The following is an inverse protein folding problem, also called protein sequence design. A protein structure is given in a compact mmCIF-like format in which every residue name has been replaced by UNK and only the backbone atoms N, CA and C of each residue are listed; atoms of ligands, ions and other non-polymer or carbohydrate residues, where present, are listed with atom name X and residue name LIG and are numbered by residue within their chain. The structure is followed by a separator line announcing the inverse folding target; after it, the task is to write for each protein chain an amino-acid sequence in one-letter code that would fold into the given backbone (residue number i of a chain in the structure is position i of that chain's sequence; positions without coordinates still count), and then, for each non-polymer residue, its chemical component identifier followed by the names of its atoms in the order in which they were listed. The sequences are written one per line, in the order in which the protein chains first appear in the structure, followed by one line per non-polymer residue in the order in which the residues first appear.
data_IF_756153284445
#
_entry.id   IF_756153284445
#
_cell.length_a   1.000
_cell.length_b   1.000
_cell.length_c   1.000
_cell.angle_alpha   90.00
_cell.angle_beta   90.00
_cell.angle_gamma   90.00
#
_symmetry.space_group_name_H-M   'P 1'
#
loop_
_entity.id
_entity.type
_entity.pdbx_description
1 polymer ?
#
# COMPACT_ATOMS: atom_id res chain seq x y z
N UNK A 1 -32.40 4.26 -5.77
CA UNK A 1 -31.32 4.85 -4.03
C UNK A 1 -29.80 4.39 -5.22
N UNK A 2 -29.03 4.93 -5.43
CA UNK A 2 -27.59 4.89 -5.60
C UNK A 2 -26.98 4.38 -4.37
N UNK A 3 -26.29 3.23 -4.51
CA UNK A 3 -25.35 3.35 -3.39
C UNK A 3 -24.19 3.69 -3.21
N UNK A 4 -23.97 5.35 -3.33
CA UNK A 4 -23.07 5.89 -3.49
C UNK A 4 -21.95 5.66 -4.42
N UNK A 5 -21.02 6.77 -4.54
CA UNK A 5 -19.87 6.70 -5.74
C UNK A 5 -18.93 5.67 -5.28
N UNK A 6 -18.73 5.58 -3.97
CA UNK A 6 -17.55 4.07 -3.93
C UNK A 6 -18.14 2.56 -4.57
N UNK A 7 -19.24 2.96 -5.25
CA UNK A 7 -19.66 1.57 -5.75
C UNK A 7 -19.36 1.13 -7.10
N UNK A 8 -19.11 2.44 -8.27
CA UNK A 8 -18.49 2.85 -9.79
C UNK A 8 -16.93 2.77 -9.29
N UNK A 9 -16.26 3.20 -8.43
CA UNK A 9 -15.27 3.29 -8.11
C UNK A 9 -14.54 2.02 -9.03
N UNK A 10 -13.61 2.55 -9.75
CA UNK A 10 -12.81 1.67 -10.61
C UNK A 10 -11.53 1.15 -9.84
N UNK A 11 -11.86 0.62 -8.68
CA UNK A 11 -10.88 -0.18 -8.24
C UNK A 11 -11.31 -1.70 -7.19
N UNK A 12 -10.22 -2.16 -6.86
CA UNK A 12 -10.34 -3.42 -6.20
C UNK A 12 -11.24 -3.24 -4.77
N UNK A 13 -11.84 -4.11 -4.83
CA UNK A 13 -13.05 -4.07 -3.12
C UNK A 13 -12.61 -4.06 -2.46
N UNK A 14 -11.63 -4.12 -1.96
CA UNK A 14 -10.77 -3.73 -0.58
C UNK A 14 -10.67 -1.97 -0.26
N UNK A 15 -9.90 -1.36 -1.74
CA UNK A 15 -10.15 -0.32 -1.95
C UNK A 15 -11.36 0.49 -1.94
N UNK A 16 -12.44 -0.51 -2.51
CA UNK A 16 -13.94 0.43 -2.15
C UNK A 16 -14.31 0.27 -0.85
N UNK A 17 -14.04 -0.67 -0.24
CA UNK A 17 -13.96 -0.89 1.51
C UNK A 17 -13.86 0.50 1.87
N UNK A 18 -12.30 1.07 1.90
CA UNK A 18 -11.89 1.85 2.34
C UNK A 18 -12.59 3.30 2.36
N UNK A 19 -12.75 3.39 1.24
CA UNK A 19 -13.80 5.01 0.58
C UNK A 19 -15.16 4.65 1.11
N UNK A 20 -16.00 3.70 1.15
CA UNK A 20 -17.07 3.48 1.44
C UNK A 20 -16.82 3.98 3.17
N UNK A 21 -15.92 3.40 3.87
CA UNK A 21 -15.97 3.81 5.47
C UNK A 21 -15.21 4.94 5.30
N UNK A 22 -14.56 5.65 4.43
CA UNK A 22 -14.76 7.23 4.37
C UNK A 22 -15.61 8.32 4.34
N UNK A 23 -16.64 7.11 3.71
CA UNK A 23 -18.01 8.09 3.36
C UNK A 23 -18.19 8.11 4.37
N UNK A 24 -18.75 7.04 5.33
CA UNK A 24 -19.67 6.93 6.57
C UNK A 24 -18.65 8.00 7.68
N UNK A 25 -19.40 8.74 8.44
CA UNK A 25 -19.02 9.51 9.70
C UNK A 25 -18.83 8.48 11.20
N UNK A 26 -19.37 7.52 10.97
CA UNK A 26 -19.48 6.28 12.27
C UNK A 26 -17.87 5.63 12.58
N UNK A 27 -17.57 5.75 11.19
CA UNK A 27 -16.05 4.83 11.31
C UNK A 27 -15.21 5.84 12.09
N UNK A 28 -13.94 5.52 12.90
CA UNK A 28 -13.00 5.97 14.06
C UNK A 28 -11.51 5.57 12.55
N UNK A 29 -10.87 6.99 13.00
CA UNK A 29 -9.81 7.15 11.83
C UNK A 29 -9.15 5.56 12.26
N UNK A 30 -9.31 5.16 13.48
CA UNK A 30 -8.48 3.19 13.44
C UNK A 30 -9.25 2.75 12.85
N UNK A 31 -10.42 2.74 12.39
CA UNK A 31 -11.44 1.60 11.30
C UNK A 31 -10.87 2.01 9.93
N UNK A 32 -10.57 2.95 9.43
CA UNK A 32 -10.21 3.68 8.03
C UNK A 32 -8.54 3.37 8.16
N UNK A 33 -7.40 3.38 9.19
CA UNK A 33 -6.20 3.06 9.15
C UNK A 33 -6.13 1.39 8.76
N UNK A 34 -7.40 0.38 9.53
CA UNK A 34 -7.06 -0.91 9.52
C UNK A 34 -7.96 -1.60 7.95
N UNK A 35 -7.97 -0.57 7.55
CA UNK A 35 -9.08 -0.95 6.35
C UNK A 35 -8.31 -0.44 5.11
N UNK A 36 -7.48 0.33 5.41
CA UNK A 36 -6.01 0.78 4.25
C UNK A 36 -5.15 -0.05 4.55
N UNK A 37 -4.30 -0.13 5.73
CA UNK A 37 -3.64 -1.52 6.24
C UNK A 37 -3.97 -2.56 5.18
N UNK A 38 -5.28 -3.62 5.51
CA UNK A 38 -6.06 -4.34 4.87
C UNK A 38 -5.60 -4.43 3.11
N UNK A 39 -6.10 -2.96 2.93
CA UNK A 39 -6.12 -2.54 1.43
C UNK A 39 -4.28 -2.84 0.47
N UNK A 40 -3.41 -2.38 1.67
CA UNK A 40 -2.43 -2.33 0.95
C UNK A 40 -1.64 -3.78 1.41
N UNK A 41 -2.02 -4.63 2.11
CA UNK A 41 -1.67 -5.86 2.18
C UNK A 41 -2.36 -7.19 1.30
N UNK A 42 -3.17 -7.06 1.00
CA UNK A 42 -4.20 -7.49 -0.08
C UNK A 42 -3.50 -7.54 -1.61
N UNK A 43 -3.59 -5.77 -1.70
CA UNK A 43 -2.37 -5.65 -2.99
C UNK A 43 -1.55 -5.91 -3.14
N UNK A 44 -0.35 -6.13 -2.38
CA UNK A 44 0.55 -7.08 -2.06
C UNK A 44 0.84 -8.30 -2.10
N UNK A 45 0.24 -8.76 -1.79
CA UNK A 45 0.17 -10.90 -1.94
C UNK A 45 -0.78 -10.88 -3.02
N UNK A 46 -1.16 -9.98 -3.85
CA UNK A 46 -2.01 -9.94 -4.78
C UNK A 46 -0.47 -9.74 -6.09
N UNK A 47 -0.10 -8.90 -6.18
CA UNK A 47 0.25 -8.28 -7.01
C UNK A 47 2.09 -8.34 -6.98
N UNK A 48 2.70 -8.37 -5.97
CA UNK A 48 3.99 -8.64 -5.82
C UNK A 48 4.26 -10.15 -5.35
N UNK A 49 5.16 -11.23 -6.35
CA UNK A 49 5.53 -12.15 -6.25
C UNK A 49 6.50 -12.65 -5.09
N UNK A 50 6.43 -14.38 -4.40
CA UNK A 50 7.22 -14.14 -3.38
C UNK A 50 8.38 -14.70 -4.07
N UNK A 51 8.41 -15.24 -5.24
CA UNK A 51 9.75 -15.11 -6.06
C UNK A 51 10.59 -14.10 -6.26
N UNK A 52 9.85 -12.83 -6.72
CA UNK A 52 10.56 -11.63 -6.60
C UNK A 52 11.30 -11.28 -5.28
N UNK A 53 10.31 -11.15 -4.16
CA UNK A 53 11.10 -10.95 -3.13
C UNK A 53 11.96 -11.14 -2.51
N UNK A 54 11.74 -12.47 -2.60
CA UNK A 54 13.23 -13.43 -2.47
C UNK A 54 14.53 -13.00 -3.63
N UNK A 55 14.25 -12.94 -4.44
CA UNK A 55 15.19 -12.58 -5.83
C UNK A 55 15.66 -11.48 -5.40
N UNK A 56 15.20 -10.37 -5.00
CA UNK A 56 15.46 -8.69 -4.96
C UNK A 56 16.10 -8.22 -2.96
N UNK A 57 15.92 -9.51 -2.40
CA UNK A 57 16.49 -9.79 -0.89
C UNK A 57 17.52 -10.37 -1.19
N UNK A 58 17.62 -11.09 -1.76
CA UNK A 58 18.79 -12.11 -2.66
C UNK A 58 20.28 -11.33 -2.78
N UNK A 59 19.59 -10.06 -3.58
CA UNK A 59 20.59 -9.50 -4.24
C UNK A 59 20.82 -8.17 -3.12
N UNK A 60 19.88 -7.99 -2.31
CA UNK A 60 20.51 -7.00 -1.02
C UNK A 60 21.61 -7.62 0.08
N UNK A 61 21.37 -9.04 0.18
CA UNK A 61 22.20 -9.58 0.65
C UNK A 61 23.86 -9.97 0.57
N UNK A 62 23.95 -10.37 -0.67
CA UNK A 62 25.28 -10.25 -1.74
C UNK A 62 26.14 -8.99 -1.15
N UNK A 63 27.48 -9.49 -0.44
CA UNK A 63 28.47 -9.00 -0.47
C UNK A 63 28.88 -7.91 -1.95
N UNK A 64 28.86 -6.67 -1.67
CA UNK A 64 29.81 -5.77 -2.33
C UNK A 64 30.88 -6.17 -2.91
N UNK A 65 31.29 -7.25 -3.91
CA UNK A 65 32.14 -7.57 -4.58
C UNK A 65 32.48 -6.61 -6.04
N UNK A 66 31.60 -6.01 -6.13
CA UNK A 66 31.66 -5.90 -7.82
C UNK A 66 32.04 -3.81 -7.58
N UNK A 67 32.88 -3.22 -8.04
CA UNK A 67 33.36 -2.02 -7.92
C UNK A 67 32.24 -0.69 -7.93
N UNK A 68 31.20 -1.07 -8.61
CA UNK A 68 30.18 -0.38 -9.17
C UNK A 68 28.80 -0.91 -8.93
N UNK A 69 28.13 0.23 -8.73
CA UNK A 69 26.97 0.08 -8.20
C UNK A 69 25.61 -0.08 -9.79
N UNK A 70 26.49 0.53 -10.70
CA UNK A 70 25.87 -0.06 -12.31
C UNK A 70 24.97 -1.34 -11.92
N UNK A 71 26.19 -2.54 -11.63
CA UNK A 71 26.21 -3.87 -12.24
C UNK A 71 24.89 -4.59 -10.76
N UNK A 72 24.34 -3.35 -9.98
CA UNK A 72 23.33 -4.38 -9.21
C UNK A 72 22.01 -3.54 -9.61
N UNK A 73 22.46 -2.59 -9.93
CA UNK A 73 20.70 -2.09 -10.56
C UNK A 73 20.48 -2.66 -11.89
N UNK A 74 21.78 -3.27 -12.77
CA UNK A 74 21.47 -3.99 -13.88
C UNK A 74 20.64 -5.53 -13.49
N UNK A 75 21.43 -5.93 -11.98
CA UNK A 75 20.78 -7.57 -11.70
C UNK A 75 18.88 -7.19 -11.20
N UNK A 76 19.22 -5.96 -10.85
CA UNK A 76 17.62 -5.83 -9.86
C UNK A 76 16.75 -5.52 -11.05
N UNK A 77 17.01 -4.78 -12.11
CA UNK A 77 16.16 -4.95 -13.60
C UNK A 77 15.78 -5.93 -14.36
N UNK A 78 16.98 -6.68 -13.92
CA UNK A 78 17.01 -8.54 -15.21
C UNK A 78 15.83 -8.74 -14.31
N UNK A 79 14.76 -8.70 -13.00
CA UNK A 79 14.55 -9.37 -12.51
C UNK A 79 12.98 -9.06 -12.98
N UNK A 80 12.58 -8.33 -13.78
CA UNK A 80 11.38 -7.44 -14.80
C UNK A 80 10.45 -8.71 -14.99
N UNK A 81 11.24 -9.62 -15.75
CA UNK A 81 10.04 -11.12 -15.92
C UNK A 81 9.39 -11.24 -14.78
N UNK A 82 9.53 -11.44 -13.92
CA UNK A 82 9.12 -11.83 -12.41
C UNK A 82 7.29 -11.01 -12.19
N UNK A 83 8.10 -10.00 -12.44
CA UNK A 83 7.08 -8.80 -12.60
C UNK A 83 5.91 -8.68 -13.37
N UNK A 84 6.08 -9.32 -14.49
CA UNK A 84 4.98 -9.85 -15.55
C UNK A 84 3.32 -9.73 -15.10
N UNK A 85 3.07 -8.36 -15.92
CA UNK A 85 1.70 -7.84 -15.68
C UNK A 85 0.95 -7.79 -14.25
N UNK A 86 1.99 -7.71 -13.20
CA UNK A 86 2.05 -6.51 -12.33
C UNK A 86 2.29 -5.66 -11.97
N UNK A 87 1.74 -4.61 -11.63
CA UNK A 87 1.82 -3.36 -11.41
C UNK A 87 2.76 -2.42 -10.11
N UNK A 88 2.55 -3.46 -9.01
CA UNK A 88 3.50 -3.26 -7.92
C UNK A 88 4.26 -3.79 -8.09
N UNK A 89 4.72 -4.76 -8.08
CA UNK A 89 5.51 -5.76 -8.53
C UNK A 89 7.19 -5.12 -9.47
N UNK A 90 6.21 -4.72 -10.48
CA UNK A 90 7.47 -3.66 -11.24
C UNK A 90 7.92 -2.40 -10.51
N UNK A 91 7.09 -2.05 -9.72
CA UNK A 91 7.07 -0.27 -9.07
C UNK A 91 8.31 -1.13 -7.71
N UNK A 92 7.90 -2.29 -7.12
CA UNK A 92 9.46 -2.78 -6.11
C UNK A 92 10.52 -2.94 -6.65
N UNK A 93 10.85 -3.58 -8.31
CA UNK A 93 11.83 -3.45 -8.85
C UNK A 93 12.54 -2.18 -9.11
N UNK A 94 11.99 -1.07 -9.50
CA UNK A 94 12.29 0.54 -9.79
C UNK A 94 12.93 0.60 -8.21
N UNK A 95 12.24 1.18 -7.20
CA UNK A 95 12.67 1.67 -6.28
C UNK A 95 13.41 0.49 -5.51
N UNK A 96 13.48 -0.65 -5.84
CA UNK A 96 15.27 -1.34 -5.16
C UNK A 96 16.14 -1.10 -6.03
N UNK A 97 16.02 -0.75 -7.55
CA UNK A 97 17.14 -0.31 -7.93
C UNK A 97 17.81 0.72 -7.66
N UNK A 98 16.43 1.78 -7.12
CA UNK A 98 17.01 3.46 -6.43
C UNK A 98 17.39 2.91 -5.20
N UNK A 99 17.17 2.51 -4.57
CA UNK A 99 17.41 2.28 -3.07
C UNK A 99 19.16 1.58 -3.55
N UNK A 100 19.85 0.49 -4.24
CA UNK A 100 20.89 0.03 -4.73
C UNK A 100 21.74 0.94 -5.17
N UNK A 101 21.19 1.81 -6.13
CA UNK A 101 21.85 2.81 -6.61
C UNK A 101 22.51 4.12 -5.60
N UNK A 102 21.19 4.15 -4.38
CA UNK A 102 21.64 4.96 -3.37
C UNK A 102 23.12 4.51 -2.28
N UNK A 103 23.30 3.05 -2.36
CA UNK A 103 23.89 2.51 -1.76
C UNK A 103 23.73 1.58 -0.88
N UNK A 104 22.04 1.28 -0.42
CA UNK A 104 21.53 1.24 0.70
C UNK A 104 21.68 -0.61 0.15
N UNK A 105 21.94 -1.41 1.44
CA UNK A 105 21.87 -2.63 0.89
C UNK A 105 21.43 -3.59 2.65
N UNK A 106 21.30 -4.88 2.49
CA UNK A 106 20.75 -5.75 3.52
C UNK A 106 19.34 -5.69 3.66
N UNK A 107 19.02 -5.60 4.87
CA UNK A 107 17.84 -5.29 5.34
C UNK A 107 17.25 -4.68 5.49
N UNK A 108 17.98 -3.47 5.59
CA UNK A 108 17.78 -1.98 5.28
C UNK A 108 17.30 -1.38 3.89
N UNK A 109 17.67 -1.51 3.35
CA UNK A 109 17.80 -1.38 2.12
C UNK A 109 16.36 -2.20 1.20
N UNK A 110 16.30 -3.67 1.64
CA UNK A 110 14.85 -3.84 1.23
C UNK A 110 13.86 -3.68 2.18
N UNK A 111 13.76 -2.66 3.37
CA UNK A 111 13.03 -2.25 4.10
C UNK A 111 12.99 -1.43 3.25
N UNK A 112 13.45 -0.32 2.34
CA UNK A 112 13.35 1.17 2.60
C UNK A 112 12.63 0.80 1.03
N UNK A 113 13.02 -0.06 0.03
CA UNK A 113 12.80 -0.42 -1.45
C UNK A 113 11.17 -0.83 -0.89
N UNK A 114 10.63 -1.28 -0.24
CA UNK A 114 9.43 -2.06 0.08
C UNK A 114 8.20 -0.70 0.45
N UNK A 115 9.20 -0.13 1.34
CA UNK A 115 8.66 1.43 1.78
C UNK A 115 8.32 2.27 0.54
N UNK A 116 8.78 2.74 0.23
CA UNK A 116 8.87 3.41 -1.16
C UNK A 116 7.77 3.22 -1.92
N UNK A 117 7.03 2.02 -2.04
CA UNK A 117 6.34 1.08 -3.40
C UNK A 117 5.30 0.77 -2.69
N UNK A 118 5.07 1.24 -1.71
CA UNK A 118 3.91 1.35 -0.67
C UNK A 118 3.45 2.80 -0.56
N UNK A 119 4.17 3.57 -0.23
CA UNK A 119 4.09 4.61 -0.14
C UNK A 119 3.69 5.42 -1.63
N UNK A 120 4.97 5.08 -2.81
CA UNK A 120 4.19 5.04 -4.10
C UNK A 120 2.43 5.00 -4.55
N UNK A 121 2.74 3.48 -4.55
CA UNK A 121 0.98 2.95 -4.73
C UNK A 121 0.10 3.69 -3.75
N UNK A 122 0.34 3.84 -2.27
CA UNK A 122 -0.84 4.45 -1.68
C UNK A 122 -1.48 6.01 -2.30
N UNK A 123 0.26 6.72 -2.41
CA UNK A 123 0.03 8.19 -3.63
C UNK A 123 -1.29 7.60 -4.90
N UNK A 124 -0.89 6.99 -5.35
CA UNK A 124 -1.93 7.28 -6.73
C UNK A 124 -2.99 6.36 -6.37
N UNK A 125 -3.59 5.62 -5.33
CA UNK A 125 -4.58 5.07 -5.33
C UNK A 125 -5.83 6.10 -4.72
N UNK A 126 -5.12 7.14 -3.28
CA UNK A 126 -5.87 8.08 -2.90
C UNK A 126 -5.87 9.21 -4.16
N UNK A 127 -5.46 9.36 -4.62
CA UNK A 127 -5.73 10.27 -6.34
C UNK A 127 -6.96 9.67 -7.20
N UNK A 128 -6.98 8.62 -7.09
CA UNK A 128 -7.99 7.85 -7.91
C UNK A 128 -9.24 7.70 -7.03
N UNK A 129 -9.20 7.63 -5.80
CA UNK A 129 -10.02 7.83 -4.93
C UNK A 129 -10.84 9.22 -5.15
N UNK A 130 -9.66 9.97 -4.93
CA UNK A 130 -10.31 11.78 -4.86
C UNK A 130 -10.69 12.28 -6.20
N UNK A 131 -10.09 11.92 -7.31
CA UNK A 131 -10.53 12.25 -8.69
C UNK A 131 -11.83 11.88 -9.24
N UNK A 132 -12.73 10.50 -8.55
CA UNK A 132 -13.29 9.62 -9.04
C UNK A 132 -14.50 11.00 -7.75
N UNK A 133 -14.29 10.49 -7.36
CA UNK A 133 -15.09 12.03 -6.12
C UNK A 133 -15.44 13.08 -6.26
N UNK A 134 -14.61 13.86 -7.22
CA UNK A 134 -14.67 14.80 -8.04
C UNK A 134 -15.64 14.28 -9.04
N UNK A 135 -15.34 13.31 -9.94
CA UNK A 135 -16.95 13.30 -11.08
C UNK A 135 -17.95 13.17 -10.63
N UNK A 136 -18.21 12.26 -9.49
CA UNK A 136 -19.53 11.24 -8.86
C UNK A 136 -19.98 12.24 -7.74
N UNK A 137 -19.74 13.05 -7.22
CA UNK A 137 -19.99 13.02 -5.91
C UNK A 137 -20.12 15.00 -5.77
N UNK A 138 -21.13 15.44 -4.43
CA UNK A 138 -20.72 16.83 -3.93
C UNK A 138 -19.19 17.29 -3.41
N UNK A 139 -19.34 18.45 -3.68
CA UNK A 139 -17.99 18.99 -3.05
C UNK A 139 -17.68 18.44 -1.43
N UNK A 140 -18.74 18.74 -1.08
CA UNK A 140 -18.28 18.38 0.43
C UNK A 140 -18.47 17.07 0.92
N UNK A 141 -18.63 15.37 -0.16
CA UNK A 141 -19.13 14.60 0.26
C UNK A 141 -17.60 14.29 -0.12
N UNK A 142 -16.87 15.07 -1.03
CA UNK A 142 -15.26 14.79 -1.91
C UNK A 142 -14.61 15.35 -0.59
N UNK A 143 -14.86 16.14 -0.50
CA UNK A 143 -13.67 16.67 0.51
C UNK A 143 -13.76 15.98 1.81
N UNK A 144 -14.86 15.40 2.28
CA UNK A 144 -14.89 14.21 3.55
C UNK A 144 -13.95 13.42 3.27
N UNK A 145 -14.38 12.34 2.23
CA UNK A 145 -13.80 11.52 1.71
C UNK A 145 -12.01 11.75 1.57
N UNK A 146 -11.73 12.30 0.72
CA UNK A 146 -10.49 13.19 0.40
C UNK A 146 -9.61 13.10 1.75
N UNK A 147 -10.45 13.66 3.25
CA UNK A 147 -9.69 14.28 4.07
C UNK A 147 -9.13 13.21 5.32
N UNK A 148 -10.12 12.46 5.20
CA UNK A 148 -10.44 10.93 5.87
C UNK A 148 -9.82 9.90 5.18
N UNK A 149 -9.46 9.56 3.81
CA UNK A 149 -8.78 8.63 3.19
C UNK A 149 -6.93 8.71 3.54
N UNK A 150 -6.83 10.13 3.27
CA UNK A 150 -5.72 10.96 3.59
C UNK A 150 -5.24 11.08 4.63
N UNK A 151 -5.70 10.97 6.01
CA UNK A 151 -6.02 10.59 7.14
C UNK A 151 -5.51 8.88 7.57
N UNK A 152 -6.20 8.16 7.18
CA UNK A 152 -6.42 7.06 7.18
C UNK A 152 -4.99 6.13 6.60
N UNK A 153 -4.17 6.77 5.53
CA UNK A 153 -2.84 7.07 5.12
C UNK A 153 -1.62 7.14 5.78
N UNK A 154 -2.09 8.47 6.50
CA UNK A 154 -0.80 8.98 7.09
C UNK A 154 -0.76 8.34 8.28
N UNK A 155 -1.26 8.28 8.96
CA UNK A 155 -1.30 7.76 10.21
C UNK A 155 -0.63 6.07 10.41
N UNK A 156 -0.15 5.74 9.55
CA UNK A 156 0.05 4.29 9.51
C UNK A 156 1.76 4.29 9.69
N UNK A 157 2.10 3.48 10.46
CA UNK A 157 3.81 3.65 10.62
C UNK A 157 4.09 2.51 9.32
N UNK A 158 4.61 3.09 8.06
CA UNK A 158 4.82 2.44 6.97
C UNK A 158 5.86 1.86 6.93
N UNK A 159 7.00 2.22 8.18
CA UNK A 159 8.28 1.11 7.70
C UNK A 159 8.02 -0.38 8.46
N UNK A 160 6.99 -0.52 9.74
CA UNK A 160 6.51 -1.52 10.34
C UNK A 160 5.56 -1.92 9.30
N UNK A 161 5.28 -1.34 8.36
CA UNK A 161 4.13 -2.08 7.41
C UNK A 161 4.94 -2.75 6.62
N UNK A 162 5.98 -2.19 6.00
CA UNK A 162 7.16 -2.34 5.00
C UNK A 162 8.12 -3.45 5.60
N UNK A 163 8.48 -3.91 7.04
CA UNK A 163 8.56 -5.27 7.78
C UNK A 163 7.92 -6.13 7.54
N UNK A 164 6.69 -5.79 7.93
CA UNK A 164 5.56 -7.02 7.94
C UNK A 164 5.38 -7.24 6.26
N UNK A 165 5.24 -6.39 5.36
CA UNK A 165 5.34 -6.93 4.20
C UNK A 165 5.93 -8.23 3.56
N UNK A 166 7.27 -7.52 3.89
CA UNK A 166 8.51 -8.23 3.43
C UNK A 166 8.20 -9.45 4.50
N UNK A 167 8.31 -9.83 5.58
CA UNK A 167 8.17 -10.95 6.65
C UNK A 167 6.53 -11.75 6.73
N UNK A 168 5.93 -11.34 6.22
CA UNK A 168 4.50 -12.00 5.85
C UNK A 168 4.29 -13.21 4.93
N UNK A 169 5.29 -12.78 3.54
CA UNK A 169 5.95 -14.26 3.01
C UNK A 169 6.08 -15.91 3.84
N UNK A 170 6.14 -15.73 5.00
CA UNK A 170 5.94 -16.74 5.99
C UNK A 170 4.75 -16.62 7.17
N UNK A 171 3.48 -16.55 6.79
CA UNK A 171 2.51 -16.97 7.90
C UNK A 171 2.19 -15.19 8.96
N UNK A 172 1.12 -14.56 8.82
CA UNK A 172 0.28 -15.02 10.00
C UNK A 172 -1.28 -14.27 9.35
N UNK A 173 -2.61 -14.50 9.86
CA UNK A 173 -3.60 -14.06 9.50
C UNK A 173 -4.11 -13.38 10.50
N UNK A 174 -4.24 -12.01 10.23
CA UNK A 174 -5.15 -10.98 10.97
C UNK A 174 -6.63 -10.94 11.35
N UNK A 175 -7.57 -10.68 12.22
CA UNK A 175 -9.07 -10.72 12.14
C UNK A 175 -8.98 -10.12 11.17
N UNK A 176 -10.40 -10.50 10.03
CA UNK A 176 -10.38 -9.38 8.99
C UNK A 176 -11.82 -8.76 9.09
N UNK A 177 -12.24 -7.99 10.22
CA UNK A 177 -13.13 -7.11 10.38
C UNK A 177 -12.96 -6.02 11.20
N UNK A 178 -13.28 -4.50 10.54
CA UNK A 178 -13.53 -3.51 11.28
C UNK A 178 -14.92 -3.46 12.26
N UNK A 179 -14.64 -3.47 13.11
CA UNK A 179 -16.12 -3.38 14.47
C UNK A 179 -16.81 -1.98 14.19
N UNK A 180 -17.86 -2.28 13.56
CA UNK A 180 -18.85 -1.10 13.33
C UNK A 180 -19.40 -0.94 14.91
N UNK A 181 -19.17 0.35 14.88
CA UNK A 181 -20.04 1.12 16.40
C UNK A 181 -21.42 1.15 16.24
N UNK A 182 -22.07 0.92 16.99
CA UNK A 182 -23.59 0.90 16.44
C UNK A 182 -24.41 1.49 17.96
N UNK A 183 -23.36 1.43 18.71
CA UNK A 183 -24.23 2.22 19.99
C UNK A 183 -24.25 3.56 20.10
N UNK A 184 -25.44 4.32 20.66
CA UNK A 184 -25.80 5.68 20.57
C UNK A 184 -24.81 6.58 21.41
N UNK A 185 -23.89 5.62 22.40
CA UNK A 185 -22.71 6.54 23.19
C UNK A 185 -21.31 5.78 22.83
N UNK A 186 -20.96 5.15 21.70
CA UNK A 186 -19.86 5.10 20.60
C UNK A 186 -19.68 6.01 19.79
N UNK A 187 -20.06 7.25 20.22
CA UNK A 187 -19.24 8.06 18.85
C UNK A 187 -17.96 8.49 19.34
N UNK A 188 -17.33 8.55 18.39
CA UNK A 188 -15.44 9.21 17.97
C UNK A 188 -15.78 10.36 18.35
N UNK A 189 -14.52 9.97 19.48
CA UNK A 189 -13.92 11.43 20.44
C UNK A 189 -13.66 12.19 19.18
N UNK A 190 -13.98 13.66 19.58
CA UNK A 190 -14.25 14.71 19.07
C UNK A 190 -12.04 15.56 18.97
#
# INVERSE_FOLDING_TARGET
MSDGPFRSLPLARHWRELAKLAENGNYSREDLADAAFTALEKTWRKDVPAALVVAIHGLFLKPQHRLFASDRVEEVEALSDLAAGRPLGRLLIEHAAMVVQEGLSGEIGMIEATQRTVEAWEARTYRQIEEHYIREAPPSLTRKVRERVWNALADGDRRALARLLFSQQGRVKRPSHARKHVGLDEGVAL
#
